data_IF_320043811451
#
_entry.id   IF_320043811451
#
_cell.length_a   1.000
_cell.length_b   1.000
_cell.length_c   1.000
_cell.angle_alpha   90.00
_cell.angle_beta   90.00
_cell.angle_gamma   90.00
#
_symmetry.space_group_name_H-M   'P 1'
#
loop_
_entity.id
_entity.type
_entity.pdbx_description
1 polymer ?
#
# COMPACT_ATOMS: atom_id res chain seq x y z
N UNK A 1 -13.84 -23.43 -13.60
CA UNK A 1 -12.69 -23.27 -12.42
C UNK A 1 -12.19 -21.32 -12.58
N UNK A 2 -12.86 -20.89 -11.62
CA UNK A 2 -12.96 -19.04 -11.64
C UNK A 2 -11.84 -19.12 -10.78
N UNK A 3 -10.58 -18.46 -11.52
CA UNK A 3 -9.67 -17.62 -11.22
C UNK A 3 -10.27 -16.41 -10.03
N UNK A 4 -8.93 -17.30 -8.87
CA UNK A 4 -9.61 -16.32 -7.70
C UNK A 4 -9.06 -14.85 -7.73
N UNK A 5 -10.19 -14.00 -8.32
CA UNK A 5 -9.88 -12.51 -8.28
C UNK A 5 -9.35 -11.53 -6.72
N UNK A 6 -8.11 -11.77 -7.02
CA UNK A 6 -7.53 -11.41 -5.61
C UNK A 6 -7.20 -9.95 -5.89
N UNK A 7 -7.96 -8.85 -5.92
CA UNK A 7 -8.11 -7.92 -6.35
C UNK A 7 -8.39 -6.97 -4.91
N UNK A 8 -7.68 -5.71 -5.06
CA UNK A 8 -8.13 -4.89 -3.85
C UNK A 8 -9.86 -4.19 -4.20
N UNK A 9 -10.71 -4.65 -3.14
CA UNK A 9 -11.63 -4.05 -3.09
C UNK A 9 -11.95 -2.47 -2.81
N UNK A 10 -12.57 -1.77 -3.23
CA UNK A 10 -12.77 -0.47 -2.36
C UNK A 10 -14.34 -0.53 -2.12
N UNK A 11 -14.33 -0.29 -0.96
CA UNK A 11 -15.32 0.24 -0.14
C UNK A 11 -15.29 1.67 0.63
N UNK A 12 -16.38 2.48 0.53
CA UNK A 12 -16.46 4.22 0.71
C UNK A 12 -17.86 3.71 1.49
N UNK A 13 -18.32 5.25 2.13
CA UNK A 13 -19.31 5.90 2.71
C UNK A 13 -19.69 7.16 3.05
N UNK A 14 -20.50 7.83 2.50
CA UNK A 14 -20.75 9.29 2.92
C UNK A 14 -21.43 9.90 3.59
N UNK A 15 -20.78 10.56 4.64
CA UNK A 15 -21.28 11.20 5.98
C UNK A 15 -21.02 13.22 5.59
N UNK A 16 -22.25 13.79 6.35
CA UNK A 16 -22.34 14.90 6.00
C UNK A 16 -22.25 15.61 7.59
N UNK A 17 -21.76 16.98 7.70
CA UNK A 17 -21.65 17.61 9.12
C UNK A 17 -22.26 19.03 8.86
N UNK A 18 -22.57 19.34 9.94
CA UNK A 18 -22.75 21.08 10.24
C UNK A 18 -22.19 21.44 11.31
N UNK A 19 -21.27 22.89 10.96
CA UNK A 19 -20.58 23.43 12.30
C UNK A 19 -19.74 22.45 12.68
N UNK A 20 -19.12 21.48 11.97
CA UNK A 20 -18.58 20.14 12.64
C UNK A 20 -19.15 18.86 13.61
N UNK A 21 -20.53 19.40 13.56
CA UNK A 21 -21.25 17.89 14.30
C UNK A 21 -21.55 17.12 12.87
N UNK A 22 -21.81 16.17 13.43
CA UNK A 22 -22.45 14.67 12.35
C UNK A 22 -24.00 14.94 12.43
N UNK A 23 -24.16 15.17 11.49
CA UNK A 23 -25.28 15.68 10.62
C UNK A 23 -26.22 14.54 10.47
N UNK A 24 -25.52 13.32 9.62
CA UNK A 24 -26.02 12.41 8.97
C UNK A 24 -25.33 11.69 7.97
N UNK A 25 -25.51 10.56 8.00
CA UNK A 25 -25.10 9.29 6.98
C UNK A 25 -25.77 8.34 6.44
N UNK A 26 -25.54 6.68 5.74
CA UNK A 26 -26.43 6.34 5.54
C UNK A 26 -27.91 5.68 6.36
N UNK A 27 -27.66 5.30 7.55
CA UNK A 27 -28.26 5.18 8.45
C UNK A 27 -29.40 6.28 8.64
N UNK A 28 -28.93 7.71 8.78
CA UNK A 28 -29.93 8.49 9.54
C UNK A 28 -30.70 9.19 8.11
N UNK A 29 -30.07 9.02 6.51
CA UNK A 29 -30.89 8.89 5.49
C UNK A 29 -31.91 8.10 5.57
N UNK A 30 -31.36 6.59 5.69
CA UNK A 30 -32.63 5.63 5.47
C UNK A 30 -33.66 5.26 6.90
N UNK A 31 -33.40 6.23 7.47
CA UNK A 31 -34.31 6.36 8.60
C UNK A 31 -35.25 7.57 8.15
N UNK A 32 -34.80 8.72 7.84
CA UNK A 32 -35.90 9.52 7.03
C UNK A 32 -36.38 9.01 5.52
N UNK A 33 -35.61 8.62 5.31
CA UNK A 33 -36.73 7.98 3.36
C UNK A 33 -37.56 6.98 4.33
N UNK A 34 -37.20 5.96 5.14
CA UNK A 34 -38.06 5.00 5.76
C UNK A 34 -39.53 5.51 6.29
N UNK A 35 -39.22 6.85 7.17
CA UNK A 35 -39.87 7.26 7.88
C UNK A 35 -41.18 7.90 6.10
N UNK A 36 -41.26 8.75 5.50
CA UNK A 36 -41.31 9.30 4.16
C UNK A 36 -42.01 8.12 3.74
N UNK A 37 -42.06 6.48 4.03
CA UNK A 37 -42.17 5.78 3.22
C UNK A 37 -43.93 4.83 4.25
N UNK A 38 -43.60 4.97 5.03
CA UNK A 38 -44.40 4.21 5.99
C UNK A 38 -45.18 4.86 7.26
N UNK A 39 -44.73 6.35 7.26
CA UNK A 39 -45.45 7.42 7.77
C UNK A 39 -45.85 7.31 9.79
N UNK A 40 -44.61 6.57 10.10
CA UNK A 40 -44.59 6.15 11.67
C UNK A 40 -43.31 5.91 11.67
N UNK A 41 -42.57 6.89 12.52
CA UNK A 41 -40.98 6.87 13.23
C UNK A 41 -40.65 5.19 13.82
N UNK A 42 -41.81 4.73 14.52
CA UNK A 42 -41.65 3.13 14.96
C UNK A 42 -42.05 2.33 13.86
N UNK A 43 -42.53 2.39 13.14
CA UNK A 43 -41.98 1.42 11.96
C UNK A 43 -40.91 1.50 11.11
N UNK A 44 -40.79 3.07 11.10
CA UNK A 44 -39.04 3.05 10.17
C UNK A 44 -37.80 2.95 10.74
N UNK A 45 -38.03 2.48 12.19
CA UNK A 45 -37.18 2.29 13.29
C UNK A 45 -36.88 0.87 12.91
N UNK A 46 -38.01 -0.11 13.22
CA UNK A 46 -38.19 -1.66 12.92
C UNK A 46 -37.41 -1.84 11.52
N UNK A 47 -37.88 -1.49 10.38
CA UNK A 47 -37.52 -1.51 9.47
C UNK A 47 -36.02 -1.83 8.61
N UNK A 48 -35.01 -0.06 9.45
CA UNK A 48 -33.88 -0.55 9.52
C UNK A 48 -33.35 -1.20 10.75
N UNK A 49 -33.66 -2.11 11.80
CA UNK A 49 -33.19 -2.48 12.47
C UNK A 49 -32.44 -1.45 13.82
N UNK A 50 -33.21 -0.45 14.13
CA UNK A 50 -32.64 1.21 15.25
C UNK A 50 -33.71 0.59 16.04
N UNK A 51 -33.23 1.10 17.79
CA UNK A 51 -34.06 1.01 18.13
C UNK A 51 -35.03 2.39 18.07
N UNK A 52 -36.50 2.19 19.18
CA UNK A 52 -36.99 3.35 18.89
C UNK A 52 -36.24 5.00 19.23
N UNK A 53 -35.87 4.67 20.29
CA UNK A 53 -35.21 5.79 21.18
C UNK A 53 -34.11 6.27 20.22
N UNK A 54 -33.29 5.58 19.51
CA UNK A 54 -32.43 6.12 18.58
C UNK A 54 -32.53 6.77 17.48
N UNK A 55 -33.77 6.26 16.91
CA UNK A 55 -34.41 7.29 15.63
C UNK A 55 -35.33 8.23 16.19
N UNK A 56 -35.63 8.49 17.63
CA UNK A 56 -36.27 9.86 18.10
C UNK A 56 -35.07 10.41 17.96
N UNK A 57 -33.61 10.30 18.73
CA UNK A 57 -32.70 11.16 18.75
C UNK A 57 -32.21 11.66 17.83
N UNK A 58 -31.74 10.46 16.86
CA UNK A 58 -31.60 10.98 15.70
C UNK A 58 -32.02 11.73 14.47
N UNK A 59 -34.06 11.88 14.57
CA UNK A 59 -34.56 12.33 14.37
C UNK A 59 -34.27 14.78 14.80
N UNK A 60 -34.21 14.08 16.54
CA UNK A 60 -34.61 15.36 16.72
C UNK A 60 -33.11 16.01 16.32
N UNK A 61 -31.73 15.45 16.71
CA UNK A 61 -30.21 15.56 16.24
C UNK A 61 -30.53 16.29 14.73
N UNK A 62 -31.02 16.10 13.93
CA UNK A 62 -31.28 16.34 12.34
C UNK A 62 -31.76 17.80 12.65
N UNK A 63 -33.28 17.57 13.32
CA UNK A 63 -34.09 18.83 13.03
C UNK A 63 -32.99 20.02 13.70
N UNK A 64 -32.30 19.48 14.34
CA UNK A 64 -31.90 21.04 15.48
C UNK A 64 -30.63 21.62 14.83
N UNK A 65 -29.54 20.29 14.09
CA UNK A 65 -28.96 20.58 12.91
C UNK A 65 -29.27 21.87 11.58
N UNK A 66 -30.63 21.56 11.15
CA UNK A 66 -30.82 21.81 9.78
C UNK A 66 -31.25 23.51 9.88
N UNK A 67 -32.09 23.60 11.30
CA UNK A 67 -32.23 24.49 11.25
C UNK A 67 -33.87 24.84 11.41
N UNK A 68 -34.43 23.85 10.36
CA UNK A 68 -35.87 23.82 10.31
C UNK A 68 -35.95 22.01 10.57
N UNK A 69 -37.66 21.64 10.72
CA UNK A 69 -37.86 20.41 10.72
C UNK A 69 -38.21 19.51 9.52
N UNK A 70 -37.03 18.51 9.18
CA UNK A 70 -37.14 17.72 8.64
C UNK A 70 -38.72 16.66 8.63
N UNK A 71 -39.08 16.36 9.85
CA UNK A 71 -39.99 15.79 10.05
C UNK A 71 -41.30 16.25 10.96
N UNK A 72 -42.96 16.29 10.21
CA UNK A 72 -44.15 16.73 10.85
C UNK A 72 -45.14 15.20 11.14
N UNK A 73 -45.66 15.84 12.68
CA UNK A 73 -46.84 15.21 13.19
C UNK A 73 -48.04 15.33 12.53
N UNK A 74 -48.41 14.19 12.27
CA UNK A 74 -49.75 14.21 12.05
C UNK A 74 -50.25 14.06 13.25
N UNK A 75 -51.42 15.29 13.75
CA UNK A 75 -52.66 14.84 14.62
C UNK A 75 -53.16 13.72 14.67
N UNK A 76 -53.61 12.64 15.41
CA UNK A 76 -54.54 12.13 14.94
C UNK A 76 -54.74 11.28 16.80
N UNK A 77 -56.08 10.80 16.88
CA UNK A 77 -56.81 10.79 18.00
C UNK A 77 -56.25 9.10 18.83
N UNK A 78 -57.13 8.56 18.75
CA UNK A 78 -57.11 7.18 19.67
C UNK A 78 -56.15 5.96 19.32
N UNK A 79 -55.74 6.12 18.16
CA UNK A 79 -54.56 4.95 17.70
C UNK A 79 -53.66 5.47 17.16
N UNK A 80 -53.12 6.83 17.74
CA UNK A 80 -51.51 7.52 17.59
C UNK A 80 -51.30 8.07 16.30
N UNK A 81 -50.63 9.59 16.71
CA UNK A 81 -50.63 10.03 15.42
C UNK A 81 -49.03 10.12 14.53
N UNK A 82 -49.78 10.22 13.22
CA UNK A 82 -48.82 9.60 12.18
C UNK A 82 -47.62 10.57 12.21
N UNK A 83 -46.61 10.70 11.26
CA UNK A 83 -44.94 11.33 11.38
C UNK A 83 -45.33 11.23 9.41
N UNK A 84 -45.00 12.35 8.83
CA UNK A 84 -44.28 12.66 7.69
C UNK A 84 -43.39 13.68 7.78
N UNK A 85 -42.23 13.42 6.06
CA UNK A 85 -41.60 14.54 5.85
C UNK A 85 -42.29 15.53 5.41
N UNK A 86 -41.52 16.68 5.79
CA UNK A 86 -41.55 17.47 5.35
C UNK A 86 -40.81 17.93 4.14
N UNK A 87 -41.24 19.15 3.21
CA UNK A 87 -40.89 19.12 2.10
C UNK A 87 -39.30 19.38 1.87
N UNK A 88 -38.30 19.80 2.87
CA UNK A 88 -37.48 20.01 3.10
C UNK A 88 -36.89 18.42 3.30
N UNK A 89 -37.07 17.48 4.76
CA UNK A 89 -36.85 16.23 4.79
C UNK A 89 -36.91 15.54 3.43
N UNK A 90 -37.81 15.34 2.82
CA UNK A 90 -37.68 14.91 1.13
C UNK A 90 -36.56 15.45 0.29
N UNK A 91 -36.21 16.46 0.61
CA UNK A 91 -35.20 16.89 -0.50
C UNK A 91 -34.06 16.85 -0.06
N UNK A 92 -33.89 16.56 1.00
CA UNK A 92 -32.75 16.13 1.65
C UNK A 92 -31.97 15.01 1.77
N UNK A 93 -33.30 13.73 1.46
CA UNK A 93 -32.96 12.82 1.44
C UNK A 93 -32.72 12.19 -0.22
N UNK A 94 -33.82 13.12 -0.88
CA UNK A 94 -33.78 13.09 -2.61
C UNK A 94 -32.18 13.45 -2.26
N UNK A 95 -31.50 14.72 -2.00
CA UNK A 95 -29.60 15.12 -2.50
C UNK A 95 -28.86 14.19 -2.20
N UNK A 96 -29.46 13.26 -0.87
CA UNK A 96 -28.00 12.67 -0.02
C UNK A 96 -28.38 10.96 -1.01
N UNK A 97 -29.14 10.62 -1.52
CA UNK A 97 -29.12 9.86 -2.57
C UNK A 97 -28.50 9.86 -3.61
N UNK A 98 -28.57 10.85 -4.54
CA UNK A 98 -27.64 11.26 -5.56
C UNK A 98 -26.53 11.44 -5.12
N UNK A 99 -26.26 12.24 -4.52
CA UNK A 99 -24.75 11.68 -3.56
C UNK A 99 -23.75 10.58 -3.64
N UNK A 100 -24.73 10.15 -2.97
CA UNK A 100 -24.59 8.44 -2.56
C UNK A 100 -24.48 7.40 -4.17
N UNK A 101 -25.18 8.15 -4.82
CA UNK A 101 -25.30 7.17 -6.20
C UNK A 101 -23.49 7.69 -6.71
N UNK A 102 -23.55 8.67 -6.85
CA UNK A 102 -22.35 9.32 -7.84
C UNK A 102 -20.93 8.99 -6.73
N UNK A 103 -21.13 8.99 -5.14
CA UNK A 103 -20.01 8.94 -4.89
C UNK A 103 -19.88 6.78 -5.02
N UNK A 104 -20.62 6.14 -5.40
CA UNK A 104 -20.90 4.59 -5.42
C UNK A 104 -20.38 4.40 -6.69
N UNK A 105 -20.44 5.29 -7.79
CA UNK A 105 -19.99 5.32 -8.65
C UNK A 105 -18.83 5.82 -9.10
N UNK A 106 -18.40 6.36 -8.60
CA UNK A 106 -16.74 6.79 -8.18
C UNK A 106 -15.71 5.76 -7.88
N UNK A 107 -15.96 5.33 -6.45
CA UNK A 107 -15.46 4.09 -6.03
C UNK A 107 -15.64 2.93 -6.68
N UNK A 108 -16.95 2.61 -7.33
CA UNK A 108 -16.33 1.41 -8.15
C UNK A 108 -15.23 1.35 -9.70
N UNK A 109 -15.24 2.52 -9.99
CA UNK A 109 -14.43 2.94 -10.75
C UNK A 109 -13.06 3.03 -10.57
N UNK A 110 -12.93 3.71 -9.26
CA UNK A 110 -11.66 3.52 -9.03
C UNK A 110 -11.43 2.46 -8.39
N UNK A 111 -12.15 1.29 -7.91
CA UNK A 111 -11.95 -0.33 -7.51
C UNK A 111 -11.64 -0.94 -8.91
N UNK A 112 -11.89 -0.96 -10.21
CA UNK A 112 -12.01 -1.48 -11.56
C UNK A 112 -10.65 -1.25 -12.38
N UNK A 113 -10.18 0.05 -11.71
CA UNK A 113 -8.99 0.35 -12.14
C UNK A 113 -7.79 -0.13 -11.46
N UNK A 114 -7.99 -0.65 -10.42
CA UNK A 114 -7.42 -0.93 -9.00
C UNK A 114 -6.11 -2.07 -9.42
N UNK A 115 -5.46 -2.19 -10.98
CA UNK A 115 -4.46 -2.97 -10.80
C UNK A 115 -3.10 -1.68 -11.30
N UNK A 116 -3.61 -0.73 -11.50
CA UNK A 116 -2.42 0.58 -11.76
C UNK A 116 -2.45 0.98 -10.59
N UNK A 117 -3.37 1.17 -9.66
CA UNK A 117 -3.56 2.32 -8.34
C UNK A 117 -2.78 0.72 -7.62
N UNK A 118 -2.98 -0.45 -6.97
CA UNK A 118 -2.24 -1.06 -6.23
C UNK A 118 -0.67 -1.21 -6.86
N UNK A 119 -0.36 -1.33 -8.04
CA UNK A 119 1.07 -1.15 -8.37
C UNK A 119 1.60 -0.39 -8.00
N UNK A 120 1.04 1.50 -8.50
CA UNK A 120 1.57 3.02 -7.16
C UNK A 120 1.75 2.09 -6.04
N UNK A 121 0.51 1.91 -5.36
CA UNK A 121 0.24 2.05 -4.10
C UNK A 121 1.42 0.75 -3.42
N UNK A 122 1.82 0.12 -4.30
CA UNK A 122 3.11 -1.10 -3.73
C UNK A 122 4.11 -0.64 -3.96
N UNK A 123 4.72 0.12 -4.88
CA UNK A 123 5.48 1.54 -5.41
C UNK A 123 5.51 2.71 -4.38
N UNK A 124 4.41 3.14 -3.83
CA UNK A 124 4.80 3.87 -2.86
C UNK A 124 5.35 3.38 -1.43
N UNK A 125 4.21 2.12 -1.25
CA UNK A 125 5.12 1.46 0.01
C UNK A 125 6.27 1.29 0.11
N UNK A 126 6.91 0.70 -0.90
CA UNK A 126 8.22 0.53 -1.29
C UNK A 126 9.45 1.89 -1.00
N UNK A 127 8.87 2.72 -1.35
CA UNK A 127 9.40 3.93 -1.55
C UNK A 127 9.19 4.92 0.03
N UNK A 128 8.22 4.54 0.51
CA UNK A 128 7.99 4.69 2.16
C UNK A 128 9.29 4.51 3.02
N UNK A 129 10.46 3.18 2.77
CA UNK A 129 10.97 2.38 3.61
C UNK A 129 12.21 3.31 3.26
N UNK A 130 12.65 4.19 4.75
CA UNK A 130 13.97 4.96 4.81
C UNK A 130 14.57 4.06 5.55
N UNK A 131 16.43 3.63 4.74
CA UNK A 131 17.30 3.31 5.21
C UNK A 131 18.61 3.72 4.56
N UNK A 132 19.33 3.35 5.16
CA UNK A 132 21.06 3.89 5.07
C UNK A 132 21.38 2.89 3.95
N UNK A 133 21.19 1.63 3.35
CA UNK A 133 21.45 0.97 2.40
C UNK A 133 21.33 1.45 1.40
N UNK A 134 22.13 1.68 0.29
CA UNK A 134 21.93 2.12 -0.89
C UNK A 134 21.26 1.93 -2.17
N UNK A 135 21.44 0.31 -1.76
CA UNK A 135 21.73 -0.54 -2.50
C UNK A 135 19.92 -1.45 -2.12
N UNK A 136 19.09 -1.02 -2.41
CA UNK A 136 17.65 -1.64 -2.76
C UNK A 136 17.40 -2.37 -3.92
N UNK A 137 16.79 -3.51 -3.98
CA UNK A 137 16.55 -4.78 -4.60
C UNK A 137 15.32 -5.48 -4.82
N UNK A 138 14.39 -5.49 -5.23
CA UNK A 138 13.01 -5.75 -5.51
C UNK A 138 12.94 -6.55 -5.92
N UNK A 139 12.52 -8.14 -5.89
CA UNK A 139 12.56 -9.65 -6.19
C UNK A 139 11.35 -10.33 -5.70
N UNK A 140 11.65 -11.71 -6.87
CA UNK A 140 11.16 -12.46 -5.72
C UNK A 140 11.79 -13.68 -5.64
N UNK A 141 11.60 -14.46 -4.20
CA UNK A 141 12.24 -15.77 -3.88
C UNK A 141 12.35 -17.05 -4.80
N UNK A 142 13.00 -17.19 -5.44
CA UNK A 142 12.97 -17.96 -6.30
C UNK A 142 13.55 -19.36 -6.09
N UNK A 143 14.68 -19.34 -5.14
CA UNK A 143 14.94 -20.92 -4.03
C UNK A 143 15.08 -20.28 -2.35
N UNK A 144 14.94 -21.18 -1.59
CA UNK A 144 15.01 -21.13 -0.27
C UNK A 144 15.38 -22.41 0.06
N UNK A 145 16.65 -22.77 0.51
CA UNK A 145 17.37 -23.84 1.23
C UNK A 145 17.75 -23.72 2.46
N UNK A 146 16.63 -24.51 3.36
CA UNK A 146 16.50 -24.62 4.78
C UNK A 146 18.24 -25.18 4.95
N UNK A 147 18.93 -24.43 6.36
CA UNK A 147 19.79 -25.15 6.79
C UNK A 147 19.62 -25.00 8.66
N UNK A 148 20.30 -26.16 9.37
CA UNK A 148 20.59 -26.06 10.83
C UNK A 148 20.22 -24.94 11.51
N UNK A 149 21.31 -23.95 11.06
CA UNK A 149 21.49 -22.75 11.77
C UNK A 149 20.80 -20.66 10.89
N UNK A 150 21.63 -21.34 9.69
CA UNK A 150 21.46 -20.16 8.12
C UNK A 150 20.32 -20.87 7.18
N UNK A 151 19.78 -20.29 6.56
CA UNK A 151 18.89 -20.27 5.43
C UNK A 151 19.61 -19.68 4.30
N UNK A 152 19.66 -20.22 3.00
CA UNK A 152 19.90 -19.35 2.14
C UNK A 152 18.83 -19.33 1.09
N UNK A 153 18.83 -17.95 0.63
CA UNK A 153 17.54 -17.73 -0.29
C UNK A 153 18.25 -16.97 -1.23
N UNK A 154 17.92 -16.94 -2.33
CA UNK A 154 17.76 -16.61 -3.82
C UNK A 154 16.60 -16.20 -4.04
N UNK A 155 16.82 -14.62 -4.67
CA UNK A 155 16.12 -13.99 -5.24
C UNK A 155 16.42 -13.28 -6.08
N UNK A 156 15.66 -13.63 -7.53
CA UNK A 156 15.64 -12.97 -8.76
C UNK A 156 14.83 -11.75 -8.69
N UNK A 157 16.25 -10.72 -9.05
CA UNK A 157 15.45 -9.32 -9.24
C UNK A 157 15.32 -8.45 -10.20
N UNK A 158 14.70 -7.42 -10.96
CA UNK A 158 14.13 -6.97 -12.23
C UNK A 158 15.81 -6.77 -12.96
N UNK A 159 15.47 -7.53 -14.02
CA UNK A 159 16.59 -7.72 -15.15
C UNK A 159 17.33 -8.98 -15.21
N UNK A 160 16.92 -9.75 -14.12
CA UNK A 160 17.05 -11.31 -14.28
C UNK A 160 18.22 -11.34 -13.35
N UNK A 161 18.93 -10.67 -12.80
CA UNK A 161 20.06 -11.08 -11.61
C UNK A 161 19.76 -11.74 -10.69
N UNK A 162 20.45 -12.28 -9.62
CA UNK A 162 20.28 -13.31 -8.61
C UNK A 162 21.05 -12.63 -7.67
N UNK A 163 20.32 -12.28 -6.38
CA UNK A 163 20.67 -11.73 -5.33
C UNK A 163 20.56 -13.01 -4.12
N UNK A 164 21.77 -13.56 -3.98
CA UNK A 164 21.61 -14.68 -2.86
C UNK A 164 22.03 -14.22 -1.74
N UNK A 165 20.90 -14.54 -0.21
CA UNK A 165 21.12 -13.96 0.64
C UNK A 165 21.27 -15.32 1.63
N UNK A 166 21.97 -15.26 2.94
CA UNK A 166 22.44 -16.05 4.07
C UNK A 166 21.70 -15.52 5.30
N UNK A 167 20.64 -15.73 5.87
CA UNK A 167 19.55 -15.12 6.92
C UNK A 167 19.68 -16.44 7.89
N UNK A 168 19.17 -16.39 9.24
CA UNK A 168 19.22 -17.48 10.61
C UNK A 168 17.63 -17.88 9.76
N UNK A 169 17.44 -19.33 10.45
CA UNK A 169 16.42 -19.94 10.39
C UNK A 169 14.98 -19.12 11.29
N UNK A 170 15.16 -18.40 12.17
CA UNK A 170 14.54 -17.77 12.56
C UNK A 170 13.92 -16.51 12.36
N UNK A 171 14.72 -15.61 11.27
CA UNK A 171 14.59 -15.04 10.31
C UNK A 171 13.51 -15.34 8.96
N UNK A 172 13.90 -16.66 8.69
CA UNK A 172 12.96 -16.82 7.41
C UNK A 172 12.06 -17.23 7.97
N UNK A 173 11.37 -17.90 9.11
CA UNK A 173 10.18 -18.06 9.88
C UNK A 173 9.74 -16.80 10.51
N UNK A 174 10.12 -15.68 11.12
CA UNK A 174 9.39 -14.39 11.18
C UNK A 174 9.05 -13.60 10.30
N UNK A 175 9.64 -14.12 9.32
CA UNK A 175 9.20 -12.91 7.58
C UNK A 175 8.32 -13.68 6.82
N UNK A 176 8.31 -15.29 7.49
CA UNK A 176 6.96 -16.11 6.47
C UNK A 176 7.68 -16.43 5.06
N UNK A 177 8.61 -16.49 4.77
CA UNK A 177 9.63 -16.04 3.38
C UNK A 177 9.28 -17.63 3.04
N UNK A 178 8.48 -17.89 1.61
CA UNK A 178 8.28 -19.07 0.96
C UNK A 178 8.56 -19.03 -0.28
N UNK A 179 8.67 -19.95 -1.50
CA UNK A 179 8.64 -19.78 -2.73
C UNK A 179 7.91 -19.01 -3.41
N UNK A 180 8.42 -17.82 -4.42
CA UNK A 180 7.46 -16.69 -4.96
C UNK A 180 6.95 -15.58 -4.44
N UNK A 181 7.83 -15.19 -2.74
CA UNK A 181 7.30 -14.36 -1.87
C UNK A 181 8.24 -13.15 -2.60
N UNK A 182 7.27 -11.97 -2.77
CA UNK A 182 7.65 -10.61 -2.67
C UNK A 182 8.76 -10.49 -1.76
N UNK A 183 10.02 -9.89 -2.09
CA UNK A 183 10.84 -9.66 -0.82
C UNK A 183 11.70 -7.90 -1.44
N UNK A 184 12.51 -7.54 -0.53
CA UNK A 184 13.54 -6.53 -0.66
C UNK A 184 14.62 -7.04 -0.13
N UNK A 185 15.94 -6.68 -0.74
CA UNK A 185 17.29 -7.50 -0.46
C UNK A 185 18.05 -5.89 -0.22
N UNK A 186 18.26 -5.83 0.86
CA UNK A 186 18.95 -4.27 1.46
C UNK A 186 20.50 -4.83 1.54
N UNK A 187 21.99 -3.99 0.61
CA UNK A 187 23.13 -4.24 0.34
C UNK A 187 23.46 -2.65 0.60
N UNK A 188 24.40 -2.70 2.20
CA UNK A 188 25.19 -1.26 2.43
C UNK A 188 26.17 -1.20 0.87
N UNK A 189 26.39 -0.06 0.52
CA UNK A 189 27.74 0.09 -0.38
C UNK A 189 29.21 0.33 0.03
N UNK A 190 29.03 0.12 1.27
CA UNK A 190 30.80 -0.35 1.77
C UNK A 190 30.68 -1.92 2.14
N UNK A 191 29.95 -2.62 1.87
CA UNK A 191 30.00 -4.20 1.42
C UNK A 191 30.26 -4.59 0.40
N UNK A 192 29.85 -3.80 -0.62
CA UNK A 192 30.37 -3.88 -2.22
C UNK A 192 31.75 -3.83 -2.42
N UNK A 193 32.28 -4.81 -3.24
CA UNK A 193 33.49 -4.74 -3.89
C UNK A 193 33.57 -4.58 -5.32
N UNK A 194 34.12 -4.03 -5.78
CA UNK A 194 34.41 -3.57 -7.22
C UNK A 194 35.37 -4.08 -8.34
N UNK A 195 35.29 -4.71 -8.90
CA UNK A 195 36.22 -5.74 -9.95
C UNK A 195 35.94 -5.30 -11.24
N UNK A 196 37.64 -4.58 -11.73
CA UNK A 196 37.19 -4.19 -13.40
C UNK A 196 37.20 -5.09 -14.03
N UNK A 197 37.83 -6.24 -14.02
CA UNK A 197 38.25 -7.51 -14.85
C UNK A 197 38.87 -8.60 -13.75
N UNK A 198 37.46 -9.18 -14.18
CA UNK A 198 37.39 -10.81 -13.28
C UNK A 198 38.15 -11.36 -14.07
N UNK A 199 39.31 -11.85 -15.24
CA UNK A 199 39.37 -12.82 -15.60
C UNK A 199 40.34 -13.73 -15.32
N UNK A 200 39.85 -14.93 -14.66
CA UNK A 200 40.26 -16.45 -14.43
C UNK A 200 40.15 -16.50 -12.04
N UNK A 201 39.49 -14.92 -12.07
CA UNK A 201 39.40 -14.76 -10.43
C UNK A 201 37.98 -16.04 -10.07
N UNK A 202 38.35 -16.58 -8.69
CA UNK A 202 37.17 -17.43 -8.12
C UNK A 202 36.65 -16.55 -6.66
N UNK A 203 35.85 -16.31 -6.46
CA UNK A 203 35.53 -15.29 -5.54
C UNK A 203 34.84 -16.58 -4.49
N UNK A 204 34.57 -16.68 -3.22
CA UNK A 204 33.39 -17.00 -1.68
C UNK A 204 32.41 -16.22 -2.45
N UNK A 205 32.01 -15.26 -2.65
CA UNK A 205 31.16 -14.36 -3.02
C UNK A 205 30.27 -14.40 -3.76
N UNK A 206 29.29 -14.94 -3.23
CA UNK A 206 28.02 -16.08 -3.91
C UNK A 206 27.61 -14.11 -4.94
N UNK A 207 27.48 -13.24 -4.33
CA UNK A 207 26.62 -11.85 -5.63
C UNK A 207 27.76 -11.60 -6.23
N UNK A 208 27.86 -11.81 -7.37
CA UNK A 208 28.42 -10.84 -8.22
C UNK A 208 27.31 -10.39 -9.55
N UNK A 209 27.54 -8.99 -9.54
CA UNK A 209 26.44 -8.13 -10.40
C UNK A 209 27.03 -7.40 -11.54
N UNK A 210 27.30 -7.84 -12.15
CA UNK A 210 28.27 -7.29 -13.65
C UNK A 210 26.90 -6.04 -14.33
N UNK A 211 27.91 -4.93 -14.99
CA UNK A 211 27.41 -3.67 -15.83
C UNK A 211 28.10 -2.89 -16.17
N UNK A 212 28.01 -1.67 -16.62
CA UNK A 212 28.40 -0.80 -17.35
C UNK A 212 28.44 0.29 -16.30
N UNK A 213 29.56 1.05 -15.63
CA UNK A 213 29.89 2.28 -14.90
C UNK A 213 28.84 3.16 -15.16
N UNK A 214 28.10 3.70 -14.41
CA UNK A 214 27.03 4.54 -14.86
C UNK A 214 27.27 6.10 -14.64
N UNK A 215 28.04 5.75 -13.20
CA UNK A 215 28.37 6.97 -12.27
C UNK A 215 29.85 6.95 -11.94
N UNK A 216 30.91 8.29 -11.70
CA UNK A 216 31.56 7.47 -10.92
C UNK A 216 31.53 9.31 -9.88
N UNK A 217 31.61 9.15 -8.20
CA UNK A 217 31.94 10.16 -7.56
C UNK A 217 33.37 10.48 -6.79
N UNK A 218 34.41 10.87 -7.26
CA UNK A 218 35.30 10.74 -6.25
C UNK A 218 35.11 11.85 -5.09
N UNK A 219 35.56 11.43 -4.33
CA UNK A 219 35.38 12.24 -3.03
C UNK A 219 37.04 12.36 -2.36
N UNK A 220 36.90 12.81 -1.18
CA UNK A 220 38.54 13.39 -0.66
C UNK A 220 39.46 11.84 -0.13
N UNK A 221 38.38 10.92 0.12
CA UNK A 221 38.97 9.17 0.59
C UNK A 221 38.30 8.42 0.17
N UNK A 222 36.96 8.42 -0.71
CA UNK A 222 36.01 7.70 -1.08
C UNK A 222 35.56 8.00 -2.30
N UNK A 223 35.96 7.07 -3.01
CA UNK A 223 34.30 7.17 -4.83
C UNK A 223 33.34 6.39 -4.33
N UNK A 224 32.34 7.21 -4.98
CA UNK A 224 31.49 6.50 -5.30
C UNK A 224 31.24 5.89 -6.55
N UNK A 225 30.85 4.32 -7.00
CA UNK A 225 30.96 3.87 -8.28
C UNK A 225 29.43 3.62 -7.95
N UNK A 226 28.59 3.85 -9.28
CA UNK A 226 27.42 3.60 -9.55
C UNK A 226 27.36 2.90 -10.84
N UNK A 227 27.55 1.45 -10.58
CA UNK A 227 26.88 0.37 -11.67
C UNK A 227 25.93 0.08 -12.34
N UNK A 228 25.21 0.80 -13.26
CA UNK A 228 23.94 0.39 -14.27
C UNK A 228 24.14 -1.60 -14.81
N UNK A 229 22.96 -1.92 -13.98
CA UNK A 229 23.03 -3.11 -13.98
C UNK A 229 21.82 -3.24 -15.40
N UNK A 230 21.40 -4.83 -16.21
CA UNK A 230 20.75 -5.25 -17.36
C UNK A 230 19.57 -4.96 -16.26
N UNK A 231 18.85 -4.46 -16.95
CA UNK A 231 17.19 -3.99 -17.06
C UNK A 231 17.07 -2.91 -16.07
N UNK A 232 17.65 -2.20 -15.96
CA UNK A 232 17.59 -0.55 -15.48
C UNK A 232 17.51 0.01 -14.07
N UNK A 233 18.15 -1.33 -13.69
CA UNK A 233 19.13 -1.28 -12.03
C UNK A 233 20.19 -0.66 -12.10
N UNK A 234 21.05 -0.02 -10.24
CA UNK A 234 21.97 0.03 -9.82
C UNK A 234 22.36 -0.66 -9.13
N UNK A 235 23.96 -0.64 -9.00
CA UNK A 235 24.23 -1.02 -7.64
C UNK A 235 25.87 0.29 -7.47
N UNK A 236 25.38 0.65 -6.53
CA UNK A 236 25.95 1.74 -5.80
C UNK A 236 27.29 0.56 -5.04
N UNK A 237 28.39 1.39 -4.90
CA UNK A 237 29.44 1.20 -3.99
C UNK A 237 30.28 1.98 -3.96
N UNK A 238 30.93 2.10 -2.38
CA UNK A 238 31.72 3.22 -1.80
C UNK A 238 33.07 2.13 -1.67
N UNK A 239 34.28 2.51 -2.48
CA UNK A 239 35.45 1.97 -2.25
C UNK A 239 36.48 3.52 -1.93
N UNK A 240 37.64 3.22 -1.58
CA UNK A 240 38.22 4.03 -1.41
C UNK A 240 39.24 4.94 -2.85
N UNK A 241 39.21 6.51 -2.61
CA UNK A 241 39.80 7.15 -4.19
C UNK A 241 40.89 6.53 -4.46
N UNK A 242 41.69 5.59 -3.74
CA UNK A 242 42.63 5.02 -4.74
C UNK A 242 42.65 3.87 -5.44
N UNK A 243 41.86 3.06 -4.77
CA UNK A 243 41.37 1.86 -5.29
C UNK A 243 40.75 2.41 -6.91
N UNK A 244 39.62 3.01 -6.82
CA UNK A 244 38.97 3.54 -8.17
C UNK A 244 39.99 3.93 -9.56
N UNK A 245 40.81 4.73 -8.29
CA UNK A 245 42.23 4.85 -9.56
C UNK A 245 43.24 3.96 -10.15
N UNK A 246 43.26 2.96 -8.92
CA UNK A 246 44.50 1.57 -9.56
C UNK A 246 43.45 0.71 -10.49
N UNK A 247 42.25 1.07 -10.14
CA UNK A 247 41.71 -0.34 -11.12
C UNK A 247 40.86 0.46 -12.49
N UNK A 248 41.56 1.62 -12.47
CA UNK A 248 41.35 2.23 -13.37
C UNK A 248 39.72 2.65 -14.16
N UNK A 249 39.06 2.91 -13.05
CA UNK A 249 37.31 2.89 -13.17
C UNK A 249 37.30 3.95 -13.90
N UNK A 250 36.52 4.07 -15.46
CA UNK A 250 35.52 5.13 -16.21
C UNK A 250 34.30 4.95 -16.34
N UNK A 251 33.46 5.58 -16.13
CA UNK A 251 32.12 5.95 -16.81
C UNK A 251 32.09 5.45 -18.24
N UNK A 252 31.44 4.69 -18.52
CA UNK A 252 31.05 3.52 -19.78
C UNK A 252 32.06 2.33 -19.70
N UNK A 253 33.09 2.17 -18.75
CA UNK A 253 33.42 0.85 -18.09
C UNK A 253 32.73 -0.24 -17.93
N UNK A 254 33.09 -1.58 -18.25
CA UNK A 254 32.63 -2.63 -17.26
C UNK A 254 33.50 -2.74 -16.05
N UNK A 255 32.50 -3.11 -15.08
CA UNK A 255 32.36 -3.19 -13.89
C UNK A 255 31.31 -4.30 -13.03
N UNK A 256 31.93 -5.10 -12.26
CA UNK A 256 31.31 -6.03 -11.61
C UNK A 256 31.29 -5.70 -10.02
N UNK A 257 30.29 -5.59 -9.44
CA UNK A 257 29.84 -5.35 -7.86
C UNK A 257 30.01 -7.04 -7.45
N UNK A 258 30.63 -7.19 -6.20
CA UNK A 258 30.73 -8.33 -5.39
C UNK A 258 30.63 -8.29 -4.16
N UNK A 259 29.40 -8.86 -3.63
CA UNK A 259 29.40 -8.88 -1.82
C UNK A 259 29.06 -10.44 -1.49
N UNK A 260 29.15 -10.47 -0.29
CA UNK A 260 28.82 -11.55 0.44
C UNK A 260 27.26 -11.94 0.66
N UNK A 261 27.03 -13.09 0.52
CA UNK A 261 25.33 -13.16 1.10
C UNK A 261 24.76 -12.99 2.28
N UNK A 262 25.91 -12.89 3.26
CA UNK A 262 26.09 -12.37 4.92
C UNK A 262 25.55 -10.98 5.10
N UNK A 263 25.94 -10.01 3.78
CA UNK A 263 25.69 -8.99 3.78
C UNK A 263 24.72 -8.36 3.54
N UNK A 264 23.45 -9.20 2.98
CA UNK A 264 22.05 -9.28 2.31
C UNK A 264 21.25 -9.03 3.48
N UNK A 265 20.50 -7.94 3.78
CA UNK A 265 19.11 -8.22 4.48
C UNK A 265 17.87 -8.20 3.63
N UNK A 266 17.62 -9.16 4.08
CA UNK A 266 16.03 -9.29 3.52
C UNK A 266 14.63 -8.59 4.26
N UNK A 267 13.63 -8.13 3.77
CA UNK A 267 12.94 -7.88 4.11
C UNK A 267 11.28 -8.05 3.37
N UNK A 268 10.14 -8.01 4.19
CA UNK A 268 8.91 -8.31 3.34
C UNK A 268 8.23 -7.09 3.34
N UNK A 269 7.16 -6.07 2.68
CA UNK A 269 6.19 -5.24 2.42
C UNK A 269 5.13 -5.84 3.29
N UNK A 270 4.66 -5.93 4.17
CA UNK A 270 3.40 -5.33 4.70
C UNK A 270 2.37 -4.57 4.13
#
# INVERSE_FOLDING_TARGET
MQANDSGIALRGAVWMTVGGANFGGPGRIALLASIGQCGSITQAAKAIKMSYKAAWDAVDTMNNLAGEPLVERLSGGKGGGGTRLTPRGRQLVSNFQLIELEHRRFVDQLSSQSRGIADDFLLIRKMHMKTSARNHFSGQVTALRRGAVNDEVEVTVAGGQRVVAIITCESTQALGLCLQADVFALVKSSSVIVVANAAGAKFSARNQLSGIISRLQPGVVNTEVVIGLPGGGSLAAIITHESAVVLGLAVGGAATGIFKASSVILGISD
#
